data_IF_644899949621
#
_entry.id   IF_644899949621
#
_cell.length_a   1.000
_cell.length_b   1.000
_cell.length_c   1.000
_cell.angle_alpha   90.00
_cell.angle_beta   90.00
_cell.angle_gamma   90.00
#
_symmetry.space_group_name_H-M   'P 1'
#
loop_
_entity.id
_entity.type
_entity.pdbx_description
1 polymer ?
#
# COMPACT_ATOMS: atom_id res chain seq x y z
N UNK A 1 25.59 -8.68 49.19
CA UNK A 1 25.08 -7.70 47.71
C UNK A 1 25.71 -7.12 47.48
N UNK A 2 26.48 -6.65 47.84
CA UNK A 2 27.37 -4.85 47.42
C UNK A 2 28.60 -5.40 46.08
N UNK A 3 29.09 -6.71 46.68
CA UNK A 3 29.95 -7.50 45.72
C UNK A 3 29.39 -7.69 44.40
N UNK A 4 28.35 -8.33 44.32
CA UNK A 4 27.75 -8.85 43.16
C UNK A 4 27.38 -7.51 42.09
N UNK A 5 27.00 -6.51 42.86
CA UNK A 5 25.80 -5.50 41.90
C UNK A 5 27.43 -4.16 41.22
N UNK A 6 28.63 -4.64 42.36
CA UNK A 6 30.03 -3.84 42.07
C UNK A 6 30.87 -4.97 40.46
N UNK A 7 30.29 -6.25 40.19
CA UNK A 7 30.78 -6.72 39.11
C UNK A 7 30.41 -6.33 37.79
N UNK A 8 31.62 -6.11 36.77
CA UNK A 8 31.74 -5.98 35.71
C UNK A 8 30.69 -6.50 34.49
N UNK A 9 30.14 -8.34 34.76
CA UNK A 9 29.98 -8.96 34.32
C UNK A 9 28.19 -8.92 34.44
N UNK A 10 27.79 -8.46 35.70
CA UNK A 10 26.58 -8.04 36.16
C UNK A 10 26.37 -7.12 35.29
N UNK A 11 27.18 -5.38 35.64
CA UNK A 11 26.67 -4.63 34.87
C UNK A 11 26.15 -4.51 33.36
N UNK A 12 26.73 -6.16 32.59
CA UNK A 12 26.82 -5.86 31.27
C UNK A 12 25.55 -6.53 31.11
N UNK A 13 25.37 -7.67 32.18
CA UNK A 13 24.17 -8.59 31.69
C UNK A 13 22.91 -7.38 31.66
N UNK A 14 22.84 -6.74 33.37
CA UNK A 14 22.00 -5.62 33.07
C UNK A 14 21.75 -4.27 32.05
N UNK A 15 22.94 -4.03 31.59
CA UNK A 15 22.52 -3.40 30.38
C UNK A 15 22.12 -3.91 28.89
N UNK A 16 21.65 -5.18 29.00
CA UNK A 16 20.98 -5.89 27.83
C UNK A 16 19.28 -5.05 28.02
N UNK A 17 19.10 -5.07 29.30
CA UNK A 17 17.35 -4.68 30.02
C UNK A 17 17.32 -2.54 29.34
N UNK A 18 18.42 -2.12 29.23
CA UNK A 18 18.61 -0.82 28.47
C UNK A 18 18.34 -1.13 26.84
N UNK A 19 19.11 -1.96 26.34
CA UNK A 19 18.63 -2.42 24.59
C UNK A 19 17.51 -2.99 24.43
N UNK A 20 16.61 -3.68 25.19
CA UNK A 20 15.43 -3.88 25.02
C UNK A 20 14.39 -3.29 25.18
N UNK A 21 14.95 -2.09 26.15
CA UNK A 21 13.85 -0.59 26.55
C UNK A 21 13.97 -0.11 25.10
N UNK A 22 15.16 0.53 24.68
CA UNK A 22 15.26 1.05 23.27
C UNK A 22 14.87 0.27 22.22
N UNK A 23 15.05 -0.96 22.33
CA UNK A 23 13.88 -1.70 20.67
C UNK A 23 12.42 -1.36 21.03
N UNK A 24 11.98 -1.18 22.70
CA UNK A 24 10.48 -1.28 22.47
C UNK A 24 10.00 0.15 21.81
N UNK A 25 11.17 1.64 22.03
CA UNK A 25 11.18 2.96 21.88
C UNK A 25 10.95 2.70 20.10
N UNK A 26 11.88 1.91 19.25
CA UNK A 26 11.99 1.59 18.11
C UNK A 26 10.87 1.21 17.61
N UNK A 27 10.60 0.11 18.17
CA UNK A 27 9.51 -0.35 17.69
C UNK A 27 8.08 0.36 17.78
N UNK A 28 7.44 1.35 19.00
CA UNK A 28 6.99 2.20 18.26
C UNK A 28 7.19 3.27 18.01
N UNK A 29 8.07 3.54 17.47
CA UNK A 29 8.59 4.32 16.00
C UNK A 29 8.00 4.04 15.20
N UNK A 30 8.24 2.53 15.02
CA UNK A 30 7.58 1.94 13.82
C UNK A 30 6.38 2.16 13.89
N UNK A 31 5.64 1.65 14.60
CA UNK A 31 3.88 1.81 14.78
C UNK A 31 3.67 2.96 14.82
N UNK A 32 4.29 3.87 15.23
CA UNK A 32 3.67 5.20 15.06
C UNK A 32 3.69 6.03 13.19
N UNK A 33 4.53 5.54 12.30
CA UNK A 33 4.78 5.84 11.05
C UNK A 33 3.84 5.02 10.52
N UNK A 34 3.48 3.46 10.78
CA UNK A 34 2.77 2.77 9.54
C UNK A 34 1.23 2.08 10.43
N UNK A 35 1.19 2.65 11.68
CA UNK A 35 -0.11 2.21 12.04
C UNK A 35 -0.76 3.50 12.86
N UNK A 36 -2.26 3.60 12.48
CA UNK A 36 -2.59 4.91 14.08
C UNK A 36 -2.84 3.99 15.08
N UNK A 37 -2.64 5.02 16.29
CA UNK A 37 -2.36 4.51 17.53
C UNK A 37 -3.78 4.65 18.16
N UNK A 38 -4.55 3.63 18.32
CA UNK A 38 -5.89 4.10 19.23
C UNK A 38 -6.17 3.40 20.68
N UNK A 39 -6.24 4.48 21.61
CA UNK A 39 -5.38 4.61 22.74
C UNK A 39 -7.11 3.74 23.63
N UNK A 40 -7.68 3.12 24.35
CA UNK A 40 -8.52 2.75 24.72
C UNK A 40 -8.90 2.93 26.20
N UNK A 41 -7.72 2.98 27.04
CA UNK A 41 -7.35 3.33 28.57
C UNK A 41 -6.18 3.78 28.87
N UNK A 42 -6.60 5.24 28.64
CA UNK A 42 -5.55 6.35 28.61
C UNK A 42 -4.66 6.37 29.99
N UNK A 43 -5.37 6.55 31.33
CA UNK A 43 -5.05 6.31 32.14
C UNK A 43 -4.17 5.04 32.80
N UNK A 44 -4.40 4.05 32.28
CA UNK A 44 -3.86 2.93 32.50
C UNK A 44 -2.70 2.42 31.89
N UNK A 45 -2.42 3.16 30.63
CA UNK A 45 -1.56 3.24 29.54
C UNK A 45 -0.44 4.27 30.22
N UNK A 46 -0.77 5.16 30.48
CA UNK A 46 0.19 6.32 31.58
C UNK A 46 0.74 5.79 32.80
N UNK A 47 -0.19 5.25 33.31
CA UNK A 47 0.54 4.44 34.76
C UNK A 47 1.40 3.77 33.98
N UNK A 48 1.33 2.74 33.27
CA UNK A 48 1.81 1.55 33.23
C UNK A 48 3.24 1.99 32.35
N UNK A 49 3.48 2.84 31.29
CA UNK A 49 4.41 3.38 30.46
C UNK A 49 4.76 4.26 31.44
N UNK A 50 4.84 5.04 32.37
CA UNK A 50 5.57 5.86 33.79
C UNK A 50 6.29 4.74 34.81
N UNK A 51 5.82 3.75 34.69
CA UNK A 51 6.12 2.21 35.62
C UNK A 51 7.57 2.11 34.98
N UNK A 52 7.21 1.49 33.89
CA UNK A 52 8.39 0.91 33.18
C UNK A 52 9.23 1.79 32.67
N UNK A 53 9.10 3.11 32.20
CA UNK A 53 10.03 4.09 32.15
C UNK A 53 10.82 4.25 33.51
N UNK A 54 10.27 4.40 34.54
CA UNK A 54 11.32 4.61 35.87
C UNK A 54 11.71 3.42 36.04
N UNK A 55 11.23 2.38 35.94
CA UNK A 55 12.31 1.30 36.27
C UNK A 55 13.48 1.04 35.15
N UNK A 56 13.43 1.21 33.77
CA UNK A 56 14.40 1.52 32.66
C UNK A 56 15.33 2.47 33.76
N UNK A 57 15.04 3.85 33.59
CA UNK A 57 15.52 4.80 33.70
C UNK A 57 16.89 4.15 34.74
N UNK A 58 16.09 3.99 35.79
CA UNK A 58 17.17 3.05 36.97
C UNK A 58 18.18 2.54 36.91
N UNK A 59 17.70 1.59 35.90
CA UNK A 59 18.52 0.36 34.99
C UNK A 59 19.44 0.89 34.31
N UNK A 60 19.34 2.14 33.68
CA UNK A 60 20.01 2.94 32.71
C UNK A 60 21.43 3.90 33.46
N UNK A 61 20.59 4.47 34.10
CA UNK A 61 21.88 5.20 35.39
C UNK A 61 22.31 4.44 35.69
N UNK A 62 22.03 3.10 36.37
CA UNK A 62 22.78 2.10 36.85
C UNK A 62 23.95 1.93 35.88
N UNK A 63 23.70 1.39 34.89
CA UNK A 63 25.02 0.69 34.08
C UNK A 63 25.32 1.99 33.05
N UNK A 64 24.98 3.20 33.25
CA UNK A 64 25.71 4.37 32.73
C UNK A 64 26.80 4.15 31.73
N UNK A 65 27.69 4.17 32.66
CA UNK A 65 29.30 3.78 31.81
C UNK A 65 29.16 2.61 30.93
N UNK A 66 28.53 1.65 30.82
CA UNK A 66 28.60 0.44 29.53
C UNK A 66 28.10 0.89 28.44
N UNK A 67 29.01 0.58 27.18
CA UNK A 67 28.44 0.97 25.65
C UNK A 67 27.16 0.66 25.46
N UNK A 68 26.33 -0.56 25.98
CA UNK A 68 25.07 -0.71 25.56
C UNK A 68 24.13 0.49 25.45
N UNK A 69 24.52 1.07 27.02
CA UNK A 69 23.57 2.01 27.63
C UNK A 69 23.81 3.24 27.01
N UNK A 70 25.16 3.90 26.84
CA UNK A 70 25.45 4.96 25.90
C UNK A 70 24.70 4.64 24.63
N UNK A 71 25.13 4.04 23.82
CA UNK A 71 24.20 3.46 22.53
C UNK A 71 22.27 4.07 22.73
N UNK A 72 22.16 3.01 23.45
CA UNK A 72 20.80 3.51 23.72
C UNK A 72 20.17 4.69 24.30
N UNK A 73 21.31 5.37 24.59
CA UNK A 73 21.03 6.68 25.43
C UNK A 73 20.62 7.67 24.16
N UNK A 74 21.51 7.48 23.00
CA UNK A 74 21.37 8.18 21.64
C UNK A 74 20.38 8.01 20.81
N UNK A 75 19.59 6.80 20.81
CA UNK A 75 18.89 6.21 20.15
C UNK A 75 17.23 6.67 20.37
N UNK A 76 16.88 6.67 21.74
CA UNK A 76 15.88 6.99 21.92
C UNK A 76 15.30 8.15 21.69
N UNK A 77 15.97 9.37 21.39
CA UNK A 77 15.19 10.55 21.28
C UNK A 77 15.25 10.74 19.88
N UNK A 78 16.01 10.32 19.09
CA UNK A 78 15.80 10.21 17.60
C UNK A 78 14.44 9.42 17.05
N UNK A 79 14.83 8.15 17.99
CA UNK A 79 13.67 7.67 17.85
C UNK A 79 12.30 7.92 18.05
N UNK A 80 12.07 8.92 19.11
CA UNK A 80 11.02 9.31 19.54
C UNK A 80 10.40 10.51 18.58
N UNK A 81 11.19 10.63 17.81
CA UNK A 81 10.86 11.96 16.85
C UNK A 81 9.33 11.65 16.26
N UNK A 82 9.08 10.54 15.54
CA UNK A 82 8.20 10.34 14.71
C UNK A 82 7.06 10.39 15.49
N UNK A 83 7.35 9.93 16.90
CA UNK A 83 6.21 9.33 17.69
C UNK A 83 5.48 10.77 17.58
N UNK A 84 6.64 11.59 17.97
CA UNK A 84 5.74 13.32 18.63
C UNK A 84 5.43 13.94 17.94
N UNK A 85 5.48 13.93 16.79
CA UNK A 85 5.37 14.57 15.37
C UNK A 85 3.89 13.85 15.24
N UNK A 86 3.63 12.70 15.00
CA UNK A 86 2.26 11.88 14.25
C UNK A 86 1.35 11.57 15.15
N UNK A 87 1.66 11.95 17.13
CA UNK A 87 0.40 11.53 17.98
C UNK A 87 0.81 12.61 18.63
N UNK A 88 0.69 13.56 18.37
CA UNK A 88 0.83 14.98 19.07
C UNK A 88 -0.69 15.48 19.72
N UNK A 89 -0.36 14.93 21.06
CA UNK A 89 -1.87 15.55 21.79
C UNK A 89 -1.75 14.35 22.77
N UNK A 90 -1.31 12.94 22.46
CA UNK A 90 -1.29 11.79 22.88
C UNK A 90 -0.16 11.91 24.71
N UNK A 91 -0.43 12.80 24.68
CA UNK A 91 0.97 13.36 26.20
C UNK A 91 1.51 11.95 27.23
N UNK A 92 0.30 11.30 27.54
CA UNK A 92 0.73 9.97 28.25
C UNK A 92 1.30 9.09 27.79
N UNK A 93 2.07 8.51 26.69
CA UNK A 93 2.93 7.82 26.24
C UNK A 93 3.78 8.78 25.34
N UNK A 94 4.34 10.00 25.22
CA UNK A 94 5.09 10.52 24.92
C UNK A 94 6.01 11.04 26.16
N UNK A 95 5.44 11.60 27.19
CA UNK A 95 6.20 12.77 28.19
C UNK A 95 7.09 11.87 28.98
N UNK A 96 6.70 10.61 29.24
CA UNK A 96 7.85 9.48 29.96
C UNK A 96 9.02 9.07 29.60
N UNK A 97 8.75 8.62 28.23
CA UNK A 97 9.77 8.26 27.27
C UNK A 97 11.50 9.18 27.03
N UNK A 98 10.33 10.49 26.83
CA UNK A 98 11.33 11.86 26.16
C UNK A 98 12.01 12.07 27.61
N UNK A 99 11.43 12.09 28.69
CA UNK A 99 11.86 12.45 30.43
C UNK A 99 13.36 11.19 30.20
N UNK A 100 13.37 10.39 30.08
CA UNK A 100 13.50 9.14 30.11
C UNK A 100 15.35 9.50 29.32
N UNK A 101 14.53 10.21 27.92
CA UNK A 101 15.45 10.55 27.15
C UNK A 101 16.74 10.82 27.45
N UNK A 102 15.84 12.17 27.75
CA UNK A 102 16.98 13.73 27.86
C UNK A 102 17.62 13.20 29.22
N UNK A 103 16.83 12.73 30.63
CA UNK A 103 17.46 12.41 31.61
C UNK A 103 18.67 11.15 31.33
N UNK A 104 18.59 10.48 30.78
CA UNK A 104 19.85 9.43 30.25
C UNK A 104 20.89 9.79 29.00
N UNK A 105 20.21 10.89 28.75
CA UNK A 105 21.85 11.70 27.62
C UNK A 105 22.68 12.23 28.55
N UNK A 106 21.72 12.68 28.80
CA UNK A 106 22.61 13.82 29.81
C UNK A 106 23.39 13.72 31.02
N UNK A 107 22.78 12.21 31.88
CA UNK A 107 23.55 11.79 32.72
C UNK A 107 24.70 10.65 32.39
N UNK A 108 24.12 10.21 30.71
CA UNK A 108 24.94 9.24 30.14
C UNK A 108 26.92 9.40 30.82
N UNK A 109 27.20 8.10 30.73
CA UNK A 109 29.06 8.06 31.13
C UNK A 109 29.51 8.19 29.90
N UNK A 110 29.04 9.29 28.69
CA UNK A 110 29.87 9.65 27.20
C UNK A 110 30.39 10.82 27.56
N UNK A 111 31.48 10.83 26.80
CA UNK A 111 31.96 12.45 27.09
C UNK A 111 31.55 14.14 26.98
N UNK A 112 31.81 14.94 27.45
CA UNK A 112 30.75 15.84 27.35
C UNK A 112 30.56 16.58 26.39
N UNK A 113 31.86 16.31 25.73
CA UNK A 113 31.46 17.14 24.24
C UNK A 113 30.44 16.37 22.89
N UNK A 114 30.90 15.07 23.03
CA UNK A 114 29.96 14.21 22.52
C UNK A 114 28.21 14.51 22.55
N UNK A 115 28.02 14.35 24.49
CA UNK A 115 26.77 14.37 24.84
C UNK A 115 25.96 16.23 24.37
N UNK A 116 26.58 17.17 24.38
CA UNK A 116 26.82 18.29 23.77
C UNK A 116 26.32 18.56 22.19
N UNK A 117 27.23 17.73 21.57
CA UNK A 117 27.07 17.87 19.70
C UNK A 117 25.72 17.19 19.80
N UNK A 118 25.73 15.85 19.93
CA UNK A 118 24.45 14.78 19.87
C UNK A 118 23.35 15.86 20.65
N UNK A 119 22.75 16.24 21.31
CA UNK A 119 21.87 17.02 21.83
C UNK A 119 21.66 18.38 21.29
N UNK A 120 22.57 19.16 21.11
CA UNK A 120 22.51 20.48 20.03
C UNK A 120 21.71 19.75 17.84
N UNK A 121 22.21 18.66 17.93
CA UNK A 121 21.86 17.60 16.84
C UNK A 121 20.36 17.53 16.68
N UNK A 122 20.18 16.17 17.83
CA UNK A 122 19.01 16.35 18.35
C UNK A 122 17.82 17.28 18.52
N UNK A 123 18.00 18.44 18.79
CA UNK A 123 17.27 19.06 19.60
C UNK A 123 16.87 19.80 17.66
N UNK A 124 18.06 20.35 17.32
CA UNK A 124 17.59 20.43 15.12
C UNK A 124 16.97 20.32 14.54
N UNK A 125 16.76 18.67 15.25
CA UNK A 125 16.16 17.66 14.41
C UNK A 125 14.98 17.49 14.29
N UNK A 126 14.51 18.09 16.19
CA UNK A 126 13.19 18.29 16.48
C UNK A 126 12.49 19.55 15.89
N UNK A 127 13.18 20.43 15.75
CA UNK A 127 12.94 21.72 15.39
C UNK A 127 12.59 21.69 13.96
N UNK A 128 13.55 20.99 13.27
CA UNK A 128 12.79 20.99 12.05
C UNK A 128 11.90 19.83 11.44
N UNK A 129 12.04 19.29 11.94
CA UNK A 129 10.89 18.29 11.88
C UNK A 129 9.60 18.65 12.50
N UNK A 130 9.77 19.60 13.41
CA UNK A 130 7.85 19.94 13.61
C UNK A 130 8.01 21.32 12.72
N UNK A 131 9.47 21.98 12.11
CA UNK A 131 8.29 22.83 11.23
C UNK A 131 8.43 21.92 9.84
N UNK A 132 8.72 21.64 9.04
CA UNK A 132 8.75 20.54 8.19
C UNK A 132 6.95 19.81 8.26
N UNK A 133 6.64 18.94 9.36
CA UNK A 133 5.76 18.50 9.63
C UNK A 133 4.26 19.44 9.51
N UNK A 134 4.52 20.44 10.17
CA UNK A 134 3.51 21.83 10.25
C UNK A 134 3.15 22.17 8.83
N UNK A 135 4.35 22.80 8.10
CA UNK A 135 3.74 23.22 6.43
C UNK A 135 3.74 22.23 5.99
N UNK A 136 3.86 21.21 5.88
CA UNK A 136 3.27 20.13 5.13
C UNK A 136 1.31 19.23 6.00
N UNK A 137 1.70 19.12 6.72
CA UNK A 137 0.05 19.32 7.00
C UNK A 137 -0.83 20.42 6.83
N UNK A 138 -0.49 21.50 7.02
CA UNK A 138 -1.06 22.78 6.70
C UNK A 138 -0.99 22.98 5.33
N UNK A 139 -0.13 22.75 3.76
CA UNK A 139 -0.38 22.80 2.89
C UNK A 139 -1.17 21.90 2.34
N UNK A 140 -0.64 20.73 2.26
CA UNK A 140 -1.28 19.42 1.71
C UNK A 140 -2.38 18.71 2.99
N UNK A 141 -2.93 18.75 3.45
CA UNK A 141 -3.62 18.08 4.51
C UNK A 141 -5.15 18.93 4.62
N UNK A 142 -5.88 18.46 3.25
CA UNK A 142 -7.34 19.73 3.60
C UNK A 142 -7.83 19.16 5.14
N UNK A 143 -8.63 20.12 5.44
CA UNK A 143 -9.33 19.13 7.33
C UNK A 143 -10.75 19.11 6.06
N UNK A 144 -11.30 17.66 5.92
CA UNK A 144 -12.50 17.17 5.05
C UNK A 144 -13.04 16.79 6.89
N UNK A 145 -13.96 17.50 6.84
CA UNK A 145 -14.81 16.72 8.03
C UNK A 145 -15.54 16.04 7.70
N UNK A 146 -15.00 14.39 7.69
CA UNK A 146 -15.68 12.77 7.74
C UNK A 146 -16.53 12.85 9.17
N UNK A 147 -18.10 12.29 8.78
CA UNK A 147 -18.78 12.10 9.38
C UNK A 147 -19.32 10.49 9.83
N UNK A 148 -18.67 9.66 10.18
CA UNK A 148 -18.84 7.97 9.80
C UNK A 148 -20.50 7.28 10.61
N UNK A 149 -20.92 7.59 9.27
CA UNK A 149 -22.53 7.11 9.41
C UNK A 149 -22.70 6.11 10.04
N UNK A 150 -22.38 4.53 9.41
CA UNK A 150 -22.56 3.55 9.51
C UNK A 150 -21.07 2.62 9.13
N UNK A 151 -21.07 1.62 10.16
CA UNK A 151 -20.11 0.50 10.15
C UNK A 151 -20.39 -0.93 10.37
N UNK A 152 -19.39 -1.86 9.89
CA UNK A 152 -19.73 -3.02 10.04
C UNK A 152 -18.77 -4.04 9.63
N UNK A 153 -18.77 -5.56 10.10
CA UNK A 153 -17.42 -6.13 9.56
C UNK A 153 -18.36 -7.75 8.36
N UNK A 154 -17.61 -7.80 8.14
CA UNK A 154 -17.94 -9.20 7.41
C UNK A 154 -18.48 -10.27 7.43
N UNK A 155 -19.23 -11.07 7.17
CA UNK A 155 -19.75 -12.35 7.36
C UNK A 155 -18.33 -13.05 7.67
N UNK A 156 -16.70 -13.38 7.25
CA UNK A 156 -15.94 -13.86 7.18
C UNK A 156 -15.38 -13.07 8.55
N UNK A 157 -15.55 -12.38 8.73
CA UNK A 157 -14.45 -11.50 9.79
C UNK A 157 -13.20 -11.08 8.79
N UNK A 158 -13.00 -10.87 7.47
CA UNK A 158 -11.74 -10.90 7.14
C UNK A 158 -11.83 -9.00 6.81
N UNK A 159 -13.00 -8.85 6.48
CA UNK A 159 -13.06 -7.18 6.29
C UNK A 159 -13.92 -6.54 7.07
N UNK A 160 -13.40 -5.00 7.15
CA UNK A 160 -14.79 -4.39 7.73
C UNK A 160 -14.55 -3.17 6.75
N UNK A 161 -16.23 -2.63 7.26
CA UNK A 161 -16.64 -1.64 6.05
C UNK A 161 -16.94 -0.47 7.25
N UNK A 162 -16.50 1.04 7.02
CA UNK A 162 -17.21 2.04 7.06
C UNK A 162 -17.80 2.96 5.79
N UNK A 163 -18.98 3.67 6.25
CA UNK A 163 -19.51 4.52 5.64
C UNK A 163 -19.78 5.98 6.21
N UNK A 164 -18.72 6.70 5.30
CA UNK A 164 -18.52 8.61 5.58
C UNK A 164 -19.21 9.33 4.92
N UNK A 165 -19.59 10.64 5.40
CA UNK A 165 -20.07 11.69 4.77
C UNK A 165 -19.48 12.46 5.08
N UNK A 166 -18.83 12.94 4.07
CA UNK A 166 -17.79 14.08 4.40
C UNK A 166 -18.64 15.57 3.94
N UNK A 167 -18.64 16.66 4.56
CA UNK A 167 -19.21 17.64 4.09
C UNK A 167 -18.16 18.70 3.75
N UNK A 168 -18.50 19.19 2.16
CA UNK A 168 -17.49 19.81 1.30
C UNK A 168 -18.55 21.08 0.49
N UNK A 169 -17.66 22.18 0.11
CA UNK A 169 -18.07 23.17 -0.48
C UNK A 169 -19.25 22.83 -2.13
N UNK A 170 -19.41 21.57 -1.87
CA UNK A 170 -19.54 20.71 -3.33
C UNK A 170 -21.23 19.93 -3.02
N UNK A 171 -21.66 19.81 -1.88
CA UNK A 171 -22.42 19.41 -1.58
C UNK A 171 -22.70 18.30 -1.06
N UNK A 172 -21.38 17.58 -0.43
CA UNK A 172 -21.02 16.55 0.10
C UNK A 172 -20.93 15.48 -0.35
N UNK A 173 -20.24 14.35 0.34
CA UNK A 173 -20.17 12.90 -0.70
C UNK A 173 -20.51 11.91 0.63
N UNK A 174 -20.65 10.57 0.29
CA UNK A 174 -21.16 9.45 0.64
C UNK A 174 -20.31 8.63 -0.18
N UNK A 175 -19.05 8.13 1.16
CA UNK A 175 -18.29 6.90 0.45
C UNK A 175 -17.88 5.76 1.60
N UNK A 176 -18.10 4.55 0.75
CA UNK A 176 -17.87 3.57 1.71
C UNK A 176 -16.20 3.17 1.30
N UNK A 177 -15.55 3.17 2.57
CA UNK A 177 -14.09 2.05 2.76
C UNK A 177 -14.45 0.92 3.29
N UNK A 178 -13.87 0.62 2.57
CA UNK A 178 -13.55 -1.21 2.67
C UNK A 178 -11.69 -1.29 3.11
N UNK A 179 -11.41 -2.11 4.27
CA UNK A 179 -10.19 -2.49 4.80
C UNK A 179 -9.87 -4.00 5.59
N UNK A 180 -9.11 -5.12 5.10
CA UNK A 180 -8.45 -5.98 6.50
C UNK A 180 -9.11 -5.21 7.78
N UNK A 181 -9.84 -6.62 7.88
CA UNK A 181 -10.08 -6.77 9.68
C UNK A 181 -9.32 -7.11 10.92
N UNK A 182 -8.20 -8.24 9.62
CA UNK A 182 -7.27 -8.84 10.48
C UNK A 182 -5.80 -8.21 10.64
N UNK A 183 -5.33 -7.03 10.20
CA UNK A 183 -4.14 -6.26 9.96
C UNK A 183 -3.82 -5.47 10.90
N UNK A 184 -4.87 -5.49 11.70
CA UNK A 184 -4.25 -5.02 13.27
C UNK A 184 -3.70 -5.52 14.40
N UNK A 185 -2.81 -4.75 15.01
CA UNK A 185 -2.43 -5.58 16.19
C UNK A 185 -2.76 -5.05 17.67
N UNK A 186 -3.84 -5.80 18.05
CA UNK A 186 -4.53 -5.41 19.45
C UNK A 186 -3.64 -5.88 20.50
N UNK A 187 -3.02 -4.77 21.46
CA UNK A 187 -2.72 -5.11 22.73
C UNK A 187 -3.92 -4.65 23.86
N UNK A 188 -3.36 -5.22 25.12
CA UNK A 188 -4.54 -4.66 26.17
C UNK A 188 -5.09 -3.12 26.30
N UNK A 189 -3.95 -2.29 25.77
CA UNK A 189 -4.36 -0.89 26.68
C UNK A 189 -4.50 0.00 25.12
N UNK A 190 -3.99 -0.62 23.69
CA UNK A 190 -3.95 -0.05 22.82
C UNK A 190 -4.44 -0.93 21.21
N UNK A 191 -5.31 -0.05 20.36
CA UNK A 191 -5.57 -1.16 18.93
C UNK A 191 -4.43 -0.10 17.92
N UNK A 192 -3.40 -0.76 17.57
CA UNK A 192 -2.74 -0.25 16.18
C UNK A 192 -3.47 -0.43 14.89
N UNK A 193 -4.59 0.32 14.09
CA UNK A 193 -4.95 -0.20 13.09
C UNK A 193 -3.67 0.27 11.83
N UNK A 194 -3.76 -0.41 11.05
CA UNK A 194 -2.61 -0.27 9.72
C UNK A 194 -3.28 1.33 9.00
N UNK A 195 -1.95 2.00 8.88
CA UNK A 195 -2.51 2.86 7.84
C UNK A 195 -2.42 2.40 6.20
N UNK A 196 -3.10 3.53 5.49
CA UNK A 196 -3.39 3.33 3.97
C UNK A 196 -3.72 2.25 3.82
N UNK A 197 -4.67 1.33 4.33
CA UNK A 197 -5.42 -0.04 3.78
C UNK A 197 -6.94 0.39 3.14
N UNK A 198 -7.02 1.55 3.73
CA UNK A 198 -8.49 2.12 3.49
C UNK A 198 -8.54 1.71 1.91
N UNK A 199 -9.58 1.13 0.90
CA UNK A 199 -9.97 1.46 -0.38
C UNK A 199 -11.57 1.78 -0.70
N UNK A 200 -11.73 2.73 -1.22
CA UNK A 200 -13.21 3.64 -1.84
C UNK A 200 -13.45 2.64 -3.06
N UNK A 201 -14.66 2.08 -2.28
CA UNK A 201 -15.30 0.55 -3.06
C UNK A 201 -16.93 1.29 -3.86
N UNK A 202 -17.06 3.07 -2.94
CA UNK A 202 -18.28 3.55 -3.46
C UNK A 202 -18.26 4.68 -3.25
N UNK A 203 -18.21 5.51 -4.26
CA UNK A 203 -18.77 7.29 -3.92
C UNK A 203 -19.75 7.87 -4.61
N UNK A 204 -20.02 8.49 -3.94
CA UNK A 204 -21.38 8.83 -4.64
C UNK A 204 -21.64 10.43 -4.00
N UNK A 205 -22.53 11.30 -5.37
CA UNK A 205 -22.87 12.80 -5.23
C UNK A 205 -23.72 13.51 -5.26
N UNK A 206 -24.81 13.51 -5.08
CA UNK A 206 -24.40 14.05 -3.35
C UNK A 206 -24.87 13.59 -2.08
N UNK A 207 -24.16 14.05 -0.98
CA UNK A 207 -24.18 13.00 0.15
C UNK A 207 -25.72 12.85 0.79
N UNK A 208 -26.95 13.04 0.34
CA UNK A 208 -28.27 13.14 1.00
C UNK A 208 -28.88 11.67 0.84
N UNK A 209 -27.96 10.49 0.30
CA UNK A 209 -28.68 9.54 0.36
C UNK A 209 -28.20 8.11 1.23
N UNK A 210 -29.45 7.50 1.74
CA UNK A 210 -29.35 6.55 2.69
C UNK A 210 -28.57 5.48 1.66
N UNK A 211 -27.37 4.77 2.84
CA UNK A 211 -26.83 3.59 2.02
C UNK A 211 -27.01 2.40 3.18
N UNK A 212 -27.92 1.24 2.68
CA UNK A 212 -27.75 0.35 3.15
C UNK A 212 -26.84 -0.69 2.21
N UNK A 213 -26.14 -1.44 3.50
CA UNK A 213 -24.70 -2.62 3.28
C UNK A 213 -25.64 -3.74 3.34
N UNK A 214 -25.14 -4.52 2.11
CA UNK A 214 -25.88 -6.16 2.35
C UNK A 214 -24.07 -7.11 2.29
N UNK A 215 -23.95 -7.90 3.23
CA UNK A 215 -23.34 -9.06 2.69
C UNK A 215 -23.86 -10.15 2.18
N UNK A 216 -23.29 -11.11 0.73
CA UNK A 216 -23.35 -12.27 0.94
C UNK A 216 -22.05 -13.11 0.98
N UNK A 217 -21.85 -14.27 1.40
CA UNK A 217 -21.10 -15.13 0.59
C UNK A 217 -21.56 -16.26 -0.15
N UNK A 218 -20.20 -15.55 -1.71
CA UNK A 218 -20.68 -16.58 -2.78
C UNK A 218 -19.67 -17.40 -2.91
N UNK A 219 -19.45 -18.54 -4.13
CA UNK A 219 -18.35 -18.97 -4.24
C UNK A 219 -17.78 -18.99 -5.77
N UNK A 220 -16.29 -19.71 -6.02
CA UNK A 220 -15.52 -18.66 -6.44
C UNK A 220 -16.30 -18.79 -8.05
N UNK A 221 -16.45 -20.15 -8.50
CA UNK A 221 -17.29 -20.45 -9.74
C UNK A 221 -18.59 -18.88 -10.01
N UNK A 222 -19.61 -18.56 -9.33
CA UNK A 222 -20.53 -17.49 -9.32
C UNK A 222 -19.90 -16.53 -9.32
N UNK A 223 -19.30 -15.81 -8.75
CA UNK A 223 -18.12 -14.57 -8.86
C UNK A 223 -17.47 -14.86 -9.89
N UNK A 224 -16.73 -15.70 -10.14
CA UNK A 224 -16.11 -15.72 -12.03
C UNK A 224 -17.40 -15.60 -13.05
N UNK A 225 -18.07 -15.94 -13.07
CA UNK A 225 -19.12 -16.33 -13.86
C UNK A 225 -19.82 -14.80 -13.78
N UNK A 226 -20.09 -14.11 -12.80
CA UNK A 226 -20.30 -12.76 -13.03
C UNK A 226 -19.85 -11.46 -13.44
N UNK A 227 -18.19 -11.65 -13.09
CA UNK A 227 -17.40 -10.75 -13.76
C UNK A 227 -17.52 -11.10 -14.56
N UNK A 228 -17.26 -12.29 -15.56
CA UNK A 228 -16.65 -12.31 -17.08
C UNK A 228 -18.15 -12.19 -17.89
N UNK A 229 -19.31 -12.18 -17.02
CA UNK A 229 -20.92 -11.33 -17.16
C UNK A 229 -20.96 -10.21 -17.41
N UNK A 230 -19.71 -8.86 -16.41
CA UNK A 230 -19.63 -7.76 -16.74
C UNK A 230 -18.43 -7.39 -18.08
N UNK A 231 -17.58 -8.04 -18.19
CA UNK A 231 -16.78 -7.72 -19.30
C UNK A 231 -15.46 -9.03 -19.79
N UNK A 232 -15.42 -9.56 -20.50
CA UNK A 232 -14.55 -10.32 -21.18
C UNK A 232 -13.11 -10.18 -21.64
N UNK A 233 -12.48 -8.71 -20.92
CA UNK A 233 -11.54 -8.35 -21.41
C UNK A 233 -10.69 -8.27 -19.38
N UNK A 234 -11.38 -9.02 -18.69
CA UNK A 234 -10.81 -8.34 -17.05
C UNK A 234 -8.83 -9.40 -17.41
N UNK A 235 -8.54 -8.85 -17.11
CA UNK A 235 -6.84 -8.91 -16.96
C UNK A 235 -6.56 -9.22 -15.49
N UNK A 236 -5.82 -10.07 -15.19
CA UNK A 236 -5.36 -11.25 -14.06
C UNK A 236 -3.37 -11.00 -14.30
N UNK A 237 -3.26 -10.16 -13.49
CA UNK A 237 -1.55 -10.08 -13.19
C UNK A 237 -0.95 -11.31 -12.34
N UNK A 238 -0.17 -11.91 -12.98
CA UNK A 238 0.46 -13.22 -12.70
C UNK A 238 2.06 -12.83 -12.26
N UNK A 239 2.87 -13.92 -11.06
CA UNK A 239 4.19 -13.44 -11.54
C UNK A 239 4.82 -14.49 -12.06
N UNK A 240 6.25 -14.95 -13.04
CA UNK A 240 6.66 -15.89 -13.49
C UNK A 240 6.69 -17.28 -13.07
N UNK A 241 6.56 -17.53 -12.05
CA UNK A 241 6.17 -18.93 -11.59
C UNK A 241 4.93 -19.44 -11.40
N UNK A 242 3.71 -18.80 -11.55
CA UNK A 242 2.46 -18.83 -12.06
C UNK A 242 2.24 -19.08 -13.64
N UNK A 243 3.26 -17.78 -14.27
CA UNK A 243 2.76 -17.87 -15.66
C UNK A 243 3.38 -19.37 -16.17
N UNK A 244 4.35 -19.83 -15.58
CA UNK A 244 5.18 -21.35 -15.57
C UNK A 244 3.91 -22.93 -15.40
N UNK A 245 3.35 -22.28 -13.80
CA UNK A 245 2.37 -23.27 -13.73
C UNK A 245 0.85 -23.24 -14.02
N UNK A 246 0.84 -22.39 -15.24
CA UNK A 246 -0.25 -22.25 -15.71
C UNK A 246 -0.20 -22.29 -17.40
N UNK A 247 1.33 -22.87 -18.07
CA UNK A 247 1.72 -23.32 -19.19
C UNK A 247 1.75 -22.56 -20.09
N UNK A 248 2.29 -21.48 -19.72
CA UNK A 248 2.56 -20.33 -20.45
C UNK A 248 4.22 -20.22 -20.38
N UNK A 249 4.86 -19.80 -21.51
CA UNK A 249 6.61 -19.86 -21.76
C UNK A 249 6.78 -17.97 -21.86
N UNK A 250 8.12 -18.28 -21.76
CA UNK A 250 8.72 -16.78 -21.80
C UNK A 250 8.34 -15.99 -23.13
N UNK A 251 8.54 -16.91 -23.84
CA UNK A 251 8.30 -16.84 -25.43
C UNK A 251 6.71 -16.25 -25.98
N UNK A 252 5.99 -16.55 -25.72
CA UNK A 252 4.48 -16.58 -25.79
C UNK A 252 3.70 -15.23 -25.13
N UNK A 253 4.78 -15.07 -23.93
CA UNK A 253 4.32 -13.79 -23.25
C UNK A 253 5.13 -12.58 -23.74
N UNK A 254 5.77 -12.89 -24.75
CA UNK A 254 6.16 -11.49 -25.40
C UNK A 254 5.37 -10.72 -26.13
N UNK A 255 5.35 -9.62 -25.94
CA UNK A 255 4.89 -8.38 -26.77
C UNK A 255 5.53 -7.27 -27.07
N UNK A 256 4.80 -6.59 -28.15
CA UNK A 256 5.21 -5.20 -28.51
C UNK A 256 4.34 -3.99 -27.80
N UNK A 257 5.37 -3.32 -27.68
CA UNK A 257 4.56 -2.00 -26.78
C UNK A 257 5.30 -0.64 -27.17
N UNK A 258 4.62 0.63 -27.02
CA UNK A 258 4.98 1.58 -27.31
C UNK A 258 5.02 1.93 -28.59
N UNK A 259 4.44 1.09 -29.75
CA UNK A 259 4.43 1.13 -31.10
C UNK A 259 3.97 2.50 -31.98
N UNK A 260 5.07 3.36 -32.55
CA UNK A 260 5.04 4.30 -33.29
C UNK A 260 3.63 3.95 -34.19
N UNK A 261 3.33 4.96 -34.70
CA UNK A 261 1.96 5.25 -35.96
C UNK A 261 2.78 4.45 -37.05
N UNK A 262 3.78 4.69 -37.44
CA UNK A 262 4.69 4.25 -38.69
C UNK A 262 4.60 2.46 -38.41
N UNK A 263 5.24 2.24 -37.07
CA UNK A 263 5.28 0.56 -36.66
C UNK A 263 3.80 0.01 -36.72
N UNK A 264 3.45 0.51 -36.38
CA UNK A 264 1.45 0.16 -35.98
C UNK A 264 0.46 0.04 -37.60
N UNK A 265 1.15 0.78 -38.10
CA UNK A 265 0.38 0.68 -40.18
C UNK A 265 1.24 -0.24 -40.62
N UNK A 266 1.96 -1.06 -40.10
CA UNK A 266 3.30 -2.42 -40.70
C UNK A 266 2.65 -3.29 -40.35
N UNK A 267 2.04 -3.45 -39.28
CA UNK A 267 1.26 -4.53 -38.52
C UNK A 267 -0.42 -4.62 -39.22
N UNK A 268 -1.15 -3.59 -39.73
CA UNK A 268 -2.21 -3.21 -40.15
C UNK A 268 -3.29 -2.79 -38.95
N UNK A 269 -2.67 -2.28 -38.20
CA UNK A 269 -3.07 -1.50 -37.03
C UNK A 269 -3.33 0.10 -37.65
N UNK A 270 -4.24 0.73 -36.74
CA UNK A 270 -4.42 1.79 -36.69
C UNK A 270 -4.09 3.04 -35.95
N UNK A 271 -4.09 4.16 -35.92
CA UNK A 271 -2.91 4.84 -34.37
C UNK A 271 -4.28 5.09 -33.43
N UNK A 272 -5.15 4.56 -33.87
CA UNK A 272 -6.29 4.41 -31.89
C UNK A 272 -6.19 2.73 -31.58
N UNK A 273 -5.14 1.69 -32.58
CA UNK A 273 -4.95 1.29 -31.46
C UNK A 273 -3.72 1.08 -30.16
N UNK A 274 -4.00 1.26 -29.00
CA UNK A 274 -3.07 1.49 -27.87
C UNK A 274 -2.81 -0.10 -27.49
N UNK A 275 -3.38 -0.74 -27.53
CA UNK A 275 -3.09 -2.36 -27.27
C UNK A 275 -1.86 -2.85 -26.98
N UNK A 276 -0.77 -3.72 -26.30
CA UNK A 276 0.03 -4.44 -26.48
C UNK A 276 0.19 -5.27 -27.92
N UNK A 277 0.43 -5.46 -28.13
CA UNK A 277 0.51 -6.54 -29.57
C UNK A 277 1.59 -7.49 -29.01
N UNK A 278 0.88 -8.97 -28.93
CA UNK A 278 1.47 -10.34 -28.79
C UNK A 278 2.52 -10.77 -30.11
N UNK A 279 3.57 -11.19 -30.02
CA UNK A 279 4.57 -11.51 -31.36
C UNK A 279 4.19 -12.96 -31.85
N UNK A 280 3.36 -13.57 -31.06
CA UNK A 280 2.65 -14.95 -31.71
C UNK A 280 1.05 -14.40 -32.53
N UNK A 281 1.07 -13.54 -32.36
CA UNK A 281 -0.27 -12.75 -33.32
C UNK A 281 0.75 -12.32 -34.93
N UNK A 282 1.71 -12.20 -34.90
CA UNK A 282 2.43 -11.54 -36.31
C UNK A 282 3.33 -12.81 -37.06
N UNK A 283 2.58 -12.36 -38.29
CA UNK A 283 3.53 -12.99 -39.32
C UNK A 283 4.85 -13.12 -39.02
N UNK A 284 5.62 -13.81 -39.76
CA UNK A 284 7.29 -14.09 -40.18
C UNK A 284 7.78 -12.80 -40.63
N UNK A 285 6.83 -12.23 -41.86
CA UNK A 285 7.12 -11.06 -42.53
C UNK A 285 7.12 -9.92 -41.74
N UNK A 286 6.09 -9.80 -41.01
CA UNK A 286 5.69 -9.13 -39.62
C UNK A 286 6.86 -8.65 -38.80
N UNK A 287 7.07 -10.18 -38.25
CA UNK A 287 8.41 -10.32 -37.76
C UNK A 287 9.65 -9.24 -37.58
N UNK A 288 9.78 -9.83 -38.86
CA UNK A 288 11.10 -9.44 -39.83
C UNK A 288 11.47 -8.21 -39.98
N UNK A 289 10.37 -7.50 -40.39
CA UNK A 289 10.49 -6.00 -40.32
C UNK A 289 10.61 -5.17 -38.76
N UNK A 290 10.49 -5.82 -37.83
CA UNK A 290 10.70 -4.99 -36.78
C UNK A 290 12.31 -6.09 -36.15
N UNK A 291 13.20 -6.29 -37.00
CA UNK A 291 14.51 -7.48 -36.81
C UNK A 291 14.46 -8.63 -35.93
N UNK A 292 13.31 -9.11 -35.70
CA UNK A 292 12.85 -10.31 -35.21
C UNK A 292 12.96 -11.91 -35.70
N UNK A 293 13.55 -12.64 -35.37
CA UNK A 293 13.52 -13.84 -35.67
C UNK A 293 12.61 -14.74 -34.88
N UNK A 294 11.55 -15.76 -35.36
CA UNK A 294 10.86 -16.93 -34.99
C UNK A 294 11.77 -18.19 -35.12
N UNK A 295 12.00 -19.18 -34.53
CA UNK A 295 11.96 -20.78 -34.56
C UNK A 295 10.91 -21.66 -34.49
N UNK A 296 11.19 -22.76 -35.57
CA UNK A 296 10.31 -23.97 -35.72
C UNK A 296 9.42 -24.16 -33.70
N UNK A 297 10.15 -24.09 -32.98
CA UNK A 297 10.09 -24.63 -31.74
C UNK A 297 9.02 -23.27 -30.70
N UNK A 298 8.74 -22.16 -31.60
CA UNK A 298 8.08 -20.82 -30.94
C UNK A 298 9.37 -19.58 -30.11
N UNK A 299 10.56 -20.13 -30.47
CA UNK A 299 11.39 -19.01 -29.81
C UNK A 299 11.66 -17.84 -30.80
N UNK A 300 11.79 -16.89 -29.81
CA UNK A 300 12.62 -15.95 -30.55
C UNK A 300 13.60 -15.06 -30.44
N UNK A 301 14.38 -14.62 -31.32
CA UNK A 301 15.66 -14.02 -31.23
C UNK A 301 15.85 -12.92 -32.34
N UNK A 302 16.94 -12.26 -31.78
CA UNK A 302 17.52 -10.57 -32.33
C UNK A 302 17.83 -10.80 -33.69
N UNK A 303 17.54 -10.58 -35.17
CA UNK A 303 18.09 -11.12 -36.17
C UNK A 303 19.72 -10.04 -35.91
N UNK A 304 19.77 -9.22 -36.13
CA UNK A 304 21.04 -8.38 -36.05
C UNK A 304 21.35 -7.44 -34.57
N UNK A 305 21.96 -8.36 -33.37
CA UNK A 305 22.29 -7.68 -32.62
C UNK A 305 22.85 -6.55 -32.87
N UNK A 306 23.29 -5.67 -32.11
CA UNK A 306 24.33 -4.41 -31.92
C UNK A 306 25.59 -4.72 -30.83
N UNK A 307 26.79 -4.27 -31.53
CA UNK A 307 28.19 -4.49 -30.74
C UNK A 307 27.85 -3.66 -29.27
N UNK A 308 26.53 -3.26 -28.74
CA UNK A 308 26.45 -2.34 -27.73
C UNK A 308 25.81 -3.33 -26.88
N UNK A 309 25.15 -3.58 -27.73
CA UNK A 309 23.96 -5.25 -27.09
C UNK A 309 24.50 -6.24 -27.00
N UNK A 310 25.82 -7.07 -27.22
CA UNK A 310 26.66 -7.50 -27.42
C UNK A 310 27.40 -7.40 -26.24
N UNK A 311 27.84 -6.15 -25.62
CA UNK A 311 28.43 -5.74 -24.72
C UNK A 311 28.28 -6.30 -23.62
N UNK A 312 26.85 -6.00 -23.69
CA UNK A 312 25.63 -5.87 -22.12
C UNK A 312 25.94 -7.19 -21.57
N UNK A 313 25.37 -7.94 -22.33
CA UNK A 313 25.23 -9.70 -22.81
C UNK A 313 26.10 -10.36 -22.52
N UNK A 314 27.23 -10.31 -22.52
CA UNK A 314 28.51 -10.52 -22.67
C UNK A 314 28.81 -11.81 -23.83
N UNK A 315 27.75 -11.55 -24.74
CA UNK A 315 27.62 -11.91 -25.98
C UNK A 315 28.86 -12.54 -27.18
N UNK A 316 29.15 -13.28 -27.81
CA UNK A 316 29.84 -13.56 -28.74
C UNK A 316 29.16 -13.25 -29.92
N UNK A 317 29.74 -12.62 -30.96
CA UNK A 317 29.70 -12.05 -32.16
C UNK A 317 29.25 -13.43 -33.10
N UNK A 318 27.95 -13.26 -34.35
CA UNK A 318 27.68 -14.48 -34.83
C UNK A 318 26.60 -15.61 -34.09
N UNK A 319 26.26 -15.58 -32.50
CA UNK A 319 25.67 -16.36 -32.19
C UNK A 319 24.07 -15.44 -31.89
N UNK A 320 23.14 -16.61 -31.89
CA UNK A 320 22.04 -16.13 -31.77
C UNK A 320 21.84 -15.64 -30.70
N UNK A 321 20.72 -14.29 -30.40
CA UNK A 321 20.66 -13.56 -29.19
C UNK A 321 18.88 -13.74 -28.67
N UNK A 322 18.65 -14.92 -27.95
CA UNK A 322 17.02 -14.75 -27.63
C UNK A 322 16.75 -14.41 -26.88
N UNK A 323 15.42 -13.53 -26.81
CA UNK A 323 14.71 -12.74 -25.63
C UNK A 323 14.58 -13.63 -24.19
N UNK A 324 14.64 -14.82 -24.55
CA UNK A 324 14.25 -15.61 -23.28
C UNK A 324 15.75 -15.87 -22.46
N UNK A 325 16.89 -15.53 -22.93
CA UNK A 325 18.22 -15.73 -22.22
C UNK A 325 18.80 -14.35 -22.16
N UNK A 326 17.68 -13.31 -22.61
CA UNK A 326 18.27 -11.42 -22.14
C UNK A 326 18.66 -11.44 -20.68
N UNK A 327 18.83 -10.55 -20.08
CA UNK A 327 18.93 -10.47 -19.09
C UNK A 327 17.84 -8.84 -18.97
N UNK A 328 17.75 -8.15 -17.51
CA UNK A 328 17.43 -7.14 -17.78
C UNK A 328 18.03 -6.14 -17.95
N UNK A 329 19.54 -6.13 -18.27
CA UNK A 329 20.11 -5.01 -18.62
C UNK A 329 20.14 -5.16 -20.42
N UNK A 330 20.36 -6.06 -20.69
CA UNK A 330 20.29 -6.74 -22.34
C UNK A 330 19.08 -5.83 -22.76
N UNK A 331 17.89 -6.77 -22.07
CA UNK A 331 16.33 -6.19 -23.01
C UNK A 331 16.61 -4.65 -23.04
N UNK A 332 16.73 -3.96 -21.71
CA UNK A 332 16.89 -2.08 -21.62
C UNK A 332 17.80 -1.69 -22.75
N UNK A 333 18.77 -2.32 -23.09
CA UNK A 333 19.81 -2.19 -24.26
C UNK A 333 18.65 -1.96 -25.71
N UNK A 334 18.19 -3.31 -25.54
CA UNK A 334 17.80 -3.92 -27.16
C UNK A 334 16.75 -2.63 -27.39
N UNK A 335 15.70 -2.14 -26.22
CA UNK A 335 14.76 -1.51 -26.27
C UNK A 335 15.40 -0.06 -26.54
N UNK A 336 16.32 0.67 -25.93
CA UNK A 336 16.72 1.73 -26.23
C UNK A 336 17.33 2.33 -27.35
N UNK A 337 18.07 1.14 -28.02
CA UNK A 337 18.41 0.92 -29.80
C UNK A 337 17.16 1.45 -30.44
N UNK A 338 16.01 1.16 -30.17
CA UNK A 338 14.80 0.72 -30.88
C UNK A 338 14.46 2.51 -30.89
N UNK A 339 14.83 3.59 -31.37
CA UNK A 339 14.55 4.85 -31.22
C UNK A 339 14.81 5.69 -32.43
N UNK A 340 13.93 6.67 -33.04
CA UNK A 340 14.57 6.94 -34.69
C UNK A 340 15.71 8.22 -33.71
N UNK A 341 16.69 8.01 -34.81
CA UNK A 341 17.86 8.64 -35.13
C UNK A 341 17.56 9.87 -34.85
N UNK A 342 17.09 10.83 -35.48
CA UNK A 342 16.37 12.09 -36.48
C UNK A 342 15.80 12.96 -34.45
N UNK A 343 15.02 12.13 -34.58
CA UNK A 343 13.75 12.57 -33.42
C UNK A 343 14.13 12.02 -31.82
N UNK A 344 14.65 10.77 -31.91
CA UNK A 344 14.81 10.20 -30.47
C UNK A 344 13.08 10.03 -30.10
N UNK A 345 12.25 9.74 -31.30
CA UNK A 345 11.27 9.01 -30.58
C UNK A 345 11.17 7.51 -30.71
N UNK A 346 10.76 6.64 -29.66
CA UNK A 346 10.52 5.58 -29.93
C UNK A 346 9.59 4.57 -30.64
N UNK A 347 10.16 3.87 -30.92
CA UNK A 347 9.73 3.01 -32.54
C UNK A 347 8.83 1.88 -31.60
N UNK A 348 9.09 1.20 -30.96
CA UNK A 348 9.07 -0.31 -30.11
C UNK A 348 9.52 -0.48 -28.73
N UNK A 349 9.04 -0.79 -28.15
CA UNK A 349 9.59 -1.77 -26.76
C UNK A 349 9.37 -3.44 -27.02
N UNK A 350 10.14 -4.20 -26.60
CA UNK A 350 9.74 -5.53 -26.40
C UNK A 350 9.72 -5.53 -24.84
N UNK A 351 8.54 -6.37 -23.95
CA UNK A 351 8.41 -7.06 -23.02
C UNK A 351 7.84 -8.16 -22.70
N UNK A 352 8.14 -8.87 -21.81
CA UNK A 352 7.03 -10.26 -21.58
C UNK A 352 6.13 -9.21 -20.79
N UNK A 353 4.58 -9.65 -20.89
CA UNK A 353 3.18 -9.56 -20.16
C UNK A 353 3.18 -10.63 -19.23
N UNK A 354 2.89 -10.08 -18.03
CA UNK A 354 2.97 -10.85 -16.97
C UNK A 354 0.86 -10.70 -16.71
N UNK A 355 0.08 -10.72 -17.54
CA UNK A 355 -1.27 -10.41 -17.78
C UNK A 355 -1.64 -12.28 -18.45
N UNK A 356 -2.61 -12.60 -18.01
CA UNK A 356 -3.84 -13.38 -18.34
C UNK A 356 -5.31 -13.00 -18.11
N UNK A 357 -5.83 -13.70 -19.31
CA UNK A 357 -7.35 -13.11 -18.95
C UNK A 357 -7.96 -13.88 -18.38
N UNK A 358 -8.83 -13.62 -17.25
CA UNK A 358 -9.70 -13.79 -16.18
C UNK A 358 -10.30 -15.14 -17.08
N UNK A 359 -11.15 -14.68 -18.06
CA UNK A 359 -12.33 -16.01 -18.92
C UNK A 359 -11.37 -17.41 -19.21
N UNK A 360 -10.45 -16.99 -19.14
CA UNK A 360 -9.26 -18.31 -19.75
C UNK A 360 -8.96 -19.14 -18.81
N UNK A 361 -9.24 -19.06 -17.59
CA UNK A 361 -8.69 -19.40 -16.10
C UNK A 361 -9.92 -20.23 -15.63
N UNK A 362 -9.49 -21.65 -15.37
CA UNK A 362 -10.10 -22.17 -14.83
C UNK A 362 -10.39 -22.51 -13.36
N UNK A 363 -11.36 -23.27 -12.55
CA UNK A 363 -11.58 -22.92 -11.41
C UNK A 363 -10.08 -23.57 -10.25
N UNK A 364 -9.70 -24.55 -10.83
CA UNK A 364 -8.38 -25.66 -10.54
C UNK A 364 -7.28 -24.35 -10.33
N UNK A 365 -7.43 -23.35 -11.96
CA UNK A 365 -6.14 -22.69 -11.76
C UNK A 365 -5.78 -21.23 -11.57
N UNK A 366 -7.22 -21.02 -10.60
CA UNK A 366 -7.69 -19.80 -9.60
C UNK A 366 -6.78 -20.26 -8.62
N UNK A 367 -7.44 -21.43 -8.02
CA UNK A 367 -6.88 -22.13 -6.63
C UNK A 367 -5.38 -22.47 -6.52
N UNK A 368 -5.13 -22.60 -7.86
CA UNK A 368 -3.29 -22.41 -7.90
C UNK A 368 -2.55 -21.22 -7.84
N UNK A 369 -3.30 -19.87 -7.89
CA UNK A 369 -2.97 -18.81 -7.37
C UNK A 369 -3.31 -17.90 -6.10
N UNK A 370 -3.74 -18.74 -5.38
CA UNK A 370 -4.03 -18.29 -4.41
C UNK A 370 -5.23 -17.94 -3.83
N UNK A 371 -7.20 -17.95 -4.95
CA UNK A 371 -7.84 -17.41 -3.96
C UNK A 371 -8.64 -18.58 -3.81
N UNK A 372 -9.05 -17.84 -2.91
CA UNK A 372 -10.12 -18.61 -2.01
C UNK A 372 -11.65 -19.43 -2.76
N UNK A 373 -12.30 -20.31 -2.32
CA UNK A 373 -12.81 -21.42 -3.05
C UNK A 373 -14.28 -20.00 -2.66
N UNK A 374 -14.27 -19.39 -1.76
CA UNK A 374 -15.54 -18.52 -1.39
C UNK A 374 -15.02 -17.39 -1.17
N UNK A 375 -15.99 -16.17 -0.96
CA UNK A 375 -15.73 -15.04 -0.91
C UNK A 375 -16.82 -14.53 -0.13
N UNK A 376 -16.46 -13.24 0.20
CA UNK A 376 -17.54 -12.39 0.96
C UNK A 376 -17.64 -11.05 -0.25
N UNK A 377 -18.80 -10.89 -0.64
CA UNK A 377 -19.11 -9.93 -1.86
C UNK A 377 -19.95 -8.88 -0.93
N UNK A 378 -20.20 -7.47 -1.12
CA UNK A 378 -20.35 -6.65 -0.73
C UNK A 378 -21.61 -6.17 -1.80
N UNK A 379 -22.72 -6.12 -1.59
CA UNK A 379 -23.86 -5.05 -2.30
C UNK A 379 -24.31 -3.83 -1.50
N UNK A 380 -25.16 -2.88 -2.11
CA UNK A 380 -25.53 -1.70 -1.44
C UNK A 380 -26.37 -1.40 -2.10
N UNK A 381 -27.87 -1.08 -1.60
CA UNK A 381 -28.94 -0.43 -1.91
C UNK A 381 -28.58 1.36 -1.45
N UNK A 382 -29.17 1.92 -2.64
CA UNK A 382 -29.19 3.20 -1.99
C UNK A 382 -30.91 4.17 -2.44
N UNK A 383 -30.79 4.71 -1.40
CA UNK A 383 -32.09 5.09 -1.28
C UNK A 383 -32.24 6.66 -1.24
N UNK A 384 -32.80 7.46 -1.84
CA UNK A 384 -33.15 8.63 -1.73
C UNK A 384 -34.13 9.27 -1.61
N UNK A 385 -34.41 10.37 -0.40
CA UNK A 385 -35.62 11.20 -0.38
C UNK A 385 -35.74 12.17 -1.18
N UNK A 386 -37.07 12.02 -2.20
CA UNK A 386 -37.40 13.49 -2.72
C UNK A 386 -38.20 14.56 -2.14
N UNK A 387 -37.00 15.74 -2.25
CA UNK A 387 -37.25 16.72 -1.48
C UNK A 387 -38.44 17.29 -2.82
N UNK A 388 -39.52 17.50 -1.97
CA UNK A 388 -40.29 18.25 -3.15
C UNK A 388 -39.97 19.16 -3.33
N UNK A 389 -40.23 20.10 -4.56
CA UNK A 389 -39.96 21.23 -5.05
C UNK A 389 -40.80 22.33 -4.30
N UNK A 390 -40.23 23.36 -3.62
CA UNK A 390 -41.18 24.46 -2.96
C UNK A 390 -41.50 25.34 -3.96
N UNK A 391 -41.45 24.90 -5.46
CA UNK A 391 -42.06 25.69 -6.58
C UNK A 391 -43.64 25.63 -7.05
N UNK A 392 -43.91 25.15 -6.61
CA UNK A 392 -45.22 24.78 -6.60
C UNK A 392 -46.82 25.62 -5.61
N UNK A 393 -46.67 27.33 -5.67
CA UNK A 393 -48.07 28.18 -5.92
C UNK A 393 -48.15 27.93 -4.34
N UNK A 394 -47.28 29.13 -4.03
CA UNK A 394 -48.25 29.61 -2.27
C UNK A 394 -49.57 30.09 -2.72
N UNK A 395 -50.99 28.72 -2.70
CA UNK A 395 -52.20 29.33 -1.73
C UNK A 395 -52.52 28.81 -0.68
N UNK A 396 -52.60 30.04 0.37
CA UNK A 396 -52.71 29.44 1.57
C UNK A 396 -54.30 28.64 1.55
N UNK A 397 -54.29 27.84 2.68
CA UNK A 397 -54.77 27.60 4.23
C UNK A 397 -54.60 26.38 4.59
N UNK A 398 -54.48 25.93 5.54
CA UNK A 398 -54.73 24.89 6.93
C UNK A 398 -53.97 24.15 7.46
N UNK A 399 -53.96 24.73 8.57
CA UNK A 399 -53.41 23.74 10.09
C UNK A 399 -53.48 22.17 9.89
N UNK A 400 -52.84 21.24 10.34
CA UNK A 400 -52.48 19.94 10.86
C UNK A 400 -52.68 19.10 9.45
N UNK A 401 -51.45 18.67 9.19
CA UNK A 401 -51.35 17.69 8.53
C UNK A 401 -50.07 16.96 9.18
N UNK A 402 -50.01 15.68 9.17
CA UNK A 402 -49.01 14.72 9.52
C UNK A 402 -47.84 15.22 8.60
N UNK A 403 -46.72 15.16 9.03
CA UNK A 403 -45.61 15.62 7.92
C UNK A 403 -45.41 13.84 7.37
N UNK A 404 -46.54 14.00 6.24
CA UNK A 404 -45.89 12.58 5.10
C UNK A 404 -44.23 12.44 5.16
N UNK A 405 -43.81 10.74 5.69
CA UNK A 405 -42.67 10.83 5.40
C UNK A 405 -41.76 10.98 4.29
N UNK A 406 -41.00 11.29 3.60
CA UNK A 406 -40.58 11.65 2.56
C UNK A 406 -40.68 10.20 1.33
N UNK A 407 -41.27 11.03 0.36
CA UNK A 407 -41.11 9.19 -0.87
C UNK A 407 -39.63 8.98 -1.02
N UNK A 408 -39.49 7.70 -0.53
CA UNK A 408 -38.20 7.28 -0.99
C UNK A 408 -38.36 6.56 -2.14
N UNK A 409 -37.54 6.79 -2.94
CA UNK A 409 -36.88 6.34 -4.16
C UNK A 409 -35.88 5.70 -3.84
N UNK A 410 -35.70 4.12 -5.00
CA UNK A 410 -34.21 3.53 -4.33
C UNK A 410 -33.71 3.37 -5.98
N UNK A 411 -32.54 4.26 -5.26
CA UNK A 411 -31.77 4.91 -6.61
C UNK A 411 -31.20 3.71 -7.68
N UNK A 412 -30.43 2.58 -6.86
CA UNK A 412 -29.77 1.59 -6.75
C UNK A 412 -30.16 0.12 -6.15
N UNK A 413 -30.40 -0.88 -6.28
CA UNK A 413 -30.56 -1.84 -5.48
C UNK A 413 -29.71 -2.99 -5.57
N UNK A 414 -29.23 -3.83 -4.93
CA UNK A 414 -28.47 -4.60 -5.05
C UNK A 414 -26.78 -4.24 -5.40
N UNK A 415 -26.39 -3.21 -5.75
CA UNK A 415 -25.00 -3.44 -6.36
C UNK A 415 -23.84 -3.54 -5.84
N UNK A 416 -23.77 -4.35 -6.28
CA UNK A 416 -22.17 -5.01 -6.29
C UNK A 416 -21.01 -4.38 -6.21
N UNK A 417 -20.46 -3.60 -4.77
CA UNK A 417 -19.58 -2.82 -4.49
C UNK A 417 -17.88 -3.54 -4.60
N UNK A 418 -17.89 -4.46 -3.56
CA UNK A 418 -16.82 -5.05 -3.76
C UNK A 418 -17.01 -6.72 -3.75
N UNK A 419 -15.72 -7.41 -3.58
CA UNK A 419 -15.89 -8.87 -4.12
C UNK A 419 -14.58 -8.94 -3.49
N UNK A 420 -14.00 -9.81 -2.43
CA UNK A 420 -13.65 -10.56 -1.91
C UNK A 420 -12.23 -11.23 -3.16
N UNK A 421 -13.03 -11.74 -3.69
CA UNK A 421 -11.85 -12.26 -5.04
C UNK A 421 -11.10 -11.47 -6.15
N UNK A 422 -11.66 -10.54 -6.22
CA UNK A 422 -10.87 -8.69 -6.57
C UNK A 422 -9.44 -8.77 -5.55
N UNK A 423 -9.79 -8.56 -4.28
CA UNK A 423 -9.33 -8.04 -3.60
C UNK A 423 -7.49 -9.16 -3.97
N UNK A 424 -7.92 -10.39 -3.59
CA UNK A 424 -7.03 -11.22 -3.45
C UNK A 424 -6.62 -11.01 -4.87
N UNK A 425 -6.77 -11.50 -5.93
CA UNK A 425 -6.00 -11.00 -7.34
C UNK A 425 -5.33 -9.46 -7.66
N UNK A 426 -5.44 -8.52 -7.31
CA UNK A 426 -4.80 -7.43 -7.28
C UNK A 426 -4.14 -7.03 -6.08
N UNK A 427 -3.51 -8.25 -5.08
CA UNK A 427 -2.83 -8.14 -3.98
C UNK A 427 -3.17 -6.55 -3.30
N UNK A 428 -4.42 -6.41 -2.95
CA UNK A 428 -5.23 -4.90 -2.40
C UNK A 428 -4.46 -4.42 -0.81
N UNK A 429 -4.20 -5.71 -0.48
CA UNK A 429 -3.62 -5.50 1.08
C UNK A 429 -2.74 -6.30 1.16
N UNK A 430 -1.53 -6.84 0.41
CA UNK A 430 -0.43 -7.08 0.98
C UNK A 430 0.49 -6.02 2.24
N UNK A 431 0.55 -6.83 3.11
CA UNK A 431 0.86 -6.20 4.07
C UNK A 431 2.93 -6.29 4.35
N UNK A 432 2.91 -7.24 3.65
CA UNK A 432 4.10 -8.14 3.60
C UNK A 432 5.25 -7.51 2.84
N UNK A 433 4.83 -6.58 1.99
CA UNK A 433 5.98 -5.77 0.83
C UNK A 433 6.26 -4.84 1.27
N UNK A 434 5.57 -4.12 2.61
CA UNK A 434 5.62 -2.81 3.23
C UNK A 434 6.87 -2.86 4.46
N UNK A 435 7.76 -3.66 3.78
CA UNK A 435 9.32 -3.56 4.85
C UNK A 435 9.93 -2.83 4.07
N UNK A 436 10.75 -1.97 5.59
CA UNK A 436 11.85 -0.93 4.47
C UNK A 436 13.01 -1.72 3.97
N UNK A 437 12.69 -1.27 3.01
CA UNK A 437 14.22 -2.43 1.83
C UNK A 437 15.15 -1.91 2.07
N UNK A 438 16.04 -2.55 2.58
CA UNK A 438 17.79 -2.53 2.56
C UNK A 438 18.06 -2.18 1.56
N UNK A 439 17.37 -2.68 0.45
CA UNK A 439 17.60 -1.95 -0.86
C UNK A 439 17.64 -0.61 -1.40
N UNK A 440 17.21 0.25 -0.31
CA UNK A 440 17.43 2.06 -0.47
C UNK A 440 18.41 2.27 -0.34
N UNK A 441 19.04 1.48 0.48
CA UNK A 441 21.01 2.14 0.96
C UNK A 441 21.64 1.27 0.36
N UNK A 442 21.65 0.30 -0.81
CA UNK A 442 22.42 0.14 -1.59
C UNK A 442 22.86 0.68 -3.09
#
# INVERSE_FOLDING_TARGET
MKKIFANVWTKRVVAIVSVIYTYFVCKLCYYSIFYDIHVQQRTSLCLSITGVSLAALIIMLYTRHQILTRISSFIILPAMLPVVLLYFGEWGLIIPIIVVGIVILLLSGAGEGVKTALATIILLMYIFGALGYFLFTSFFVSPAKETEVGSGVSPSGDYRYRIVNSVDTSNGSTAIYVEPNTADVKYAFATFTLKNMERVVFLDRPSDDEIQVSWSTENRQQITEHLNSISDKIEVTVTDAELEQLGYTYDNKLQLTNLSASRKFAIGLTASDVNPVFMDTLTDEQLDFYGIGREADGRYYIKEPSAELLEEIDGEHGKRVYFNELSAGGLRQFNREQVDAATGITLFNVKKSHTVMLNTLTDEQLESLGVSQSGDVMSITVYRDVKKNEDEEQTEETENTEVAAPERITVAENKIVFRYYVAELEDFYDVNSRRISVELFN
#
